data_IF_921677353071
#
_entry.id   IF_921677353071
#
_cell.length_a   1.000
_cell.length_b   1.000
_cell.length_c   1.000
_cell.angle_alpha   90.00
_cell.angle_beta   90.00
_cell.angle_gamma   90.00
#
_symmetry.space_group_name_H-M   'P 1'
#
loop_
_entity.id
_entity.type
_entity.pdbx_description
1 polymer ?
#
# COMPACT_ATOMS: atom_id res chain seq x y z
N UNK A 1 -5.46 4.93 -40.46
CA UNK A 1 -5.13 5.22 -38.59
C UNK A 1 -3.97 4.19 -38.35
N UNK A 2 -2.99 4.63 -37.81
CA UNK A 2 -2.18 4.28 -37.15
C UNK A 2 -2.85 3.78 -35.45
N UNK A 3 -2.74 2.59 -35.27
CA UNK A 3 -3.94 1.87 -33.79
C UNK A 3 -2.41 1.14 -33.29
N UNK A 4 -1.18 2.69 -33.20
CA UNK A 4 -0.02 2.21 -32.40
C UNK A 4 -0.55 2.50 -30.80
N UNK A 5 -1.30 1.69 -29.63
CA UNK A 5 -1.10 1.98 -28.56
C UNK A 5 0.16 1.81 -28.30
N UNK A 6 0.74 3.23 -26.89
CA UNK A 6 1.78 2.87 -26.81
C UNK A 6 1.89 1.27 -25.47
N UNK A 7 2.97 1.27 -25.61
CA UNK A 7 3.44 -0.31 -25.17
C UNK A 7 3.72 -0.16 -23.56
N UNK A 8 3.03 -1.13 -22.77
CA UNK A 8 2.87 -0.97 -21.49
C UNK A 8 3.72 -1.75 -21.50
N UNK A 9 5.03 -1.28 -20.74
CA UNK A 9 5.92 -2.39 -20.16
C UNK A 9 5.55 -2.16 -18.68
N UNK A 10 5.17 -3.77 -17.99
CA UNK A 10 4.89 -3.55 -16.89
C UNK A 10 6.19 -3.88 -16.34
N UNK A 11 6.34 -2.43 -15.37
CA UNK A 11 7.05 -2.89 -14.09
C UNK A 11 6.99 -3.36 -12.94
N UNK A 12 5.47 -3.79 -12.78
CA UNK A 12 5.13 -4.71 -11.49
C UNK A 12 4.27 -5.57 -11.93
N UNK A 13 3.88 -6.52 -12.39
CA UNK A 13 3.67 -7.59 -12.71
C UNK A 13 2.69 -8.30 -11.18
N UNK A 14 1.76 -7.94 -11.11
CA UNK A 14 0.30 -8.45 -10.69
C UNK A 14 0.36 -9.89 -10.60
N UNK A 15 0.20 -10.74 -9.48
CA UNK A 15 0.04 -12.03 -9.37
C UNK A 15 -1.18 -13.04 -8.88
N UNK A 16 -1.93 -11.99 -8.36
CA UNK A 16 -3.40 -12.21 -8.35
C UNK A 16 -4.06 -11.02 -8.09
N UNK A 17 -5.49 -11.00 -8.10
CA UNK A 17 -6.77 -9.70 -7.97
C UNK A 17 -6.35 -9.20 -6.42
N UNK A 18 -6.50 -7.68 -6.09
CA UNK A 18 -6.05 -7.56 -4.79
C UNK A 18 -7.33 -8.07 -4.00
N UNK A 19 -7.11 -8.38 -2.51
CA UNK A 19 -7.81 -8.67 -2.08
C UNK A 19 -8.45 -7.64 -0.94
N UNK A 20 -9.74 -8.23 -0.59
CA UNK A 20 -10.16 -6.27 0.22
C UNK A 20 -9.67 -5.85 1.20
N UNK A 21 -8.42 -6.39 1.65
CA UNK A 21 -7.33 -5.91 2.95
C UNK A 21 -6.30 -5.14 1.78
N UNK A 22 -5.82 -5.78 1.32
CA UNK A 22 -4.91 -4.85 0.58
C UNK A 22 -5.48 -3.85 -0.52
N UNK A 23 -7.03 -3.57 -0.57
CA UNK A 23 -7.81 -2.40 -1.39
C UNK A 23 -7.88 -1.35 -0.46
N UNK A 24 -8.16 -2.09 1.09
CA UNK A 24 -8.72 -1.09 2.19
C UNK A 24 -7.01 -0.74 2.85
N UNK A 25 -6.05 -1.23 2.68
CA UNK A 25 -4.47 -0.56 2.83
C UNK A 25 -4.59 0.26 2.39
N UNK A 26 -4.66 -0.16 0.46
CA UNK A 26 -4.09 1.20 -0.44
C UNK A 26 -4.82 2.09 -0.29
N UNK A 27 -6.08 2.59 0.29
CA UNK A 27 -6.63 3.64 0.01
C UNK A 27 -6.43 4.41 1.17
N UNK A 28 -6.28 3.71 2.92
CA UNK A 28 -5.91 3.85 4.10
C UNK A 28 -4.33 4.98 3.72
N UNK A 29 -3.08 4.60 2.48
CA UNK A 29 -2.27 4.92 2.65
C UNK A 29 -2.40 6.30 1.64
N UNK A 30 -3.27 6.36 0.47
CA UNK A 30 -3.62 7.46 -0.24
C UNK A 30 -3.64 8.64 0.44
N UNK A 31 -4.75 8.50 1.45
CA UNK A 31 -5.04 9.55 2.69
C UNK A 31 -4.04 9.94 3.11
N UNK A 32 -3.21 9.26 3.70
CA UNK A 32 -2.13 9.06 4.56
C UNK A 32 -0.79 10.41 3.80
N UNK A 33 -0.87 10.01 2.66
CA UNK A 33 0.59 10.99 2.08
C UNK A 33 -0.90 11.89 1.34
N UNK A 34 -1.64 11.77 1.04
CA UNK A 34 -2.38 13.32 0.71
C UNK A 34 -2.38 14.25 2.18
N UNK A 35 -2.67 13.48 3.66
CA UNK A 35 -3.06 14.63 4.71
C UNK A 35 -2.25 14.29 5.88
N UNK A 36 -1.75 13.35 5.92
CA UNK A 36 -0.68 13.56 7.46
C UNK A 36 1.22 13.22 6.48
N UNK A 37 1.26 12.59 5.70
CA UNK A 37 3.39 12.95 5.41
C UNK A 37 3.12 11.79 4.35
N UNK A 38 4.92 11.82 4.03
CA UNK A 38 5.50 10.80 3.20
C UNK A 38 6.48 10.11 3.84
N UNK A 39 6.83 10.44 5.37
CA UNK A 39 7.92 9.27 6.05
C UNK A 39 7.24 8.45 6.19
N UNK A 40 8.02 7.40 6.88
CA UNK A 40 7.63 6.13 7.06
C UNK A 40 6.86 6.18 8.82
N UNK A 41 7.47 7.08 9.49
CA UNK A 41 6.88 7.22 10.63
C UNK A 41 5.40 8.20 10.39
N UNK A 42 5.04 8.85 9.73
CA UNK A 42 3.28 9.46 9.01
C UNK A 42 2.94 8.24 9.06
N UNK A 43 3.21 7.34 7.99
CA UNK A 43 2.42 5.98 7.61
C UNK A 43 2.11 5.26 8.82
N UNK A 44 2.70 5.45 9.20
CA UNK A 44 2.81 4.02 10.90
C UNK A 44 1.81 4.86 11.62
N UNK A 45 1.77 5.88 11.52
CA UNK A 45 0.95 7.25 13.00
C UNK A 45 -0.40 7.24 11.80
N UNK A 46 -0.25 7.83 10.53
CA UNK A 46 -1.56 7.73 9.79
C UNK A 46 -2.47 6.41 9.60
N UNK A 47 -2.27 5.58 9.70
CA UNK A 47 -2.74 3.81 9.55
C UNK A 47 -3.09 3.77 11.23
N UNK A 48 -2.45 4.01 12.19
CA UNK A 48 -2.51 3.50 13.65
C UNK A 48 -3.55 4.22 14.14
N UNK A 49 -3.55 5.91 13.58
CA UNK A 49 -4.80 7.01 14.23
C UNK A 49 -6.27 6.47 13.53
N UNK A 50 -6.41 5.61 12.22
CA UNK A 50 -7.51 5.42 11.58
C UNK A 50 -7.79 4.06 11.90
N UNK A 51 -7.54 3.23 13.00
CA UNK A 51 -7.74 2.29 13.06
C UNK A 51 -7.65 1.00 12.14
N UNK A 52 -6.46 0.95 11.23
CA UNK A 52 -6.09 0.21 10.17
C UNK A 52 -5.09 -1.01 10.99
N UNK A 53 -5.28 -1.68 11.22
CA UNK A 53 -3.95 -2.90 11.76
C UNK A 53 -3.35 -3.82 11.12
N UNK A 54 -2.36 -4.11 11.23
CA UNK A 54 -1.51 -4.88 10.39
C UNK A 54 -2.24 -6.75 10.14
N UNK A 55 -1.70 -7.30 9.42
CA UNK A 55 -2.81 -8.69 9.46
C UNK A 55 -2.74 -9.11 10.30
N UNK A 56 -2.22 -9.15 11.61
CA UNK A 56 -2.45 -10.11 12.82
C UNK A 56 -3.04 -9.06 14.05
N UNK A 57 -3.84 -8.23 12.83
CA UNK A 57 -4.27 -7.57 14.15
C UNK A 57 -3.89 -6.42 15.20
N UNK A 58 -2.80 -6.79 15.18
CA UNK A 58 -1.73 -5.44 15.98
C UNK A 58 -1.56 -4.02 15.40
N UNK A 59 -1.74 -3.20 16.11
CA UNK A 59 -1.14 -1.96 15.57
C UNK A 59 0.37 -1.92 15.14
N UNK A 60 -0.07 -0.82 13.93
CA UNK A 60 1.31 -0.76 12.93
C UNK A 60 2.95 -0.70 14.25
N UNK A 61 3.70 -1.18 13.36
CA UNK A 61 5.18 -0.34 13.88
C UNK A 61 6.16 -0.68 12.38
N UNK A 62 7.00 0.27 12.07
CA UNK A 62 7.85 0.67 11.01
C UNK A 62 8.42 -0.72 10.79
N UNK A 63 9.07 -1.25 11.57
CA UNK A 63 8.88 -3.01 11.06
C UNK A 63 7.79 -3.64 10.47
N UNK A 64 6.83 -3.77 11.07
CA UNK A 64 5.74 -4.72 10.66
C UNK A 64 5.04 -4.09 9.18
N UNK A 65 5.22 -2.44 9.19
CA UNK A 65 4.83 -2.23 8.08
C UNK A 65 6.06 -2.53 6.79
N UNK A 66 6.93 -2.52 7.08
CA UNK A 66 8.39 -2.41 6.04
C UNK A 66 8.09 -4.28 5.40
N UNK A 67 7.96 -5.19 6.70
CA UNK A 67 7.68 -6.31 6.14
C UNK A 67 6.85 -6.96 5.50
N UNK A 68 5.56 -6.61 5.28
CA UNK A 68 4.30 -6.11 4.46
C UNK A 68 4.51 -5.98 3.48
N UNK A 69 4.84 -4.49 3.25
CA UNK A 69 5.46 -4.05 1.86
C UNK A 69 6.26 -5.18 1.25
N UNK A 70 6.91 -5.41 1.97
CA UNK A 70 8.38 -6.39 1.91
C UNK A 70 7.37 -7.49 0.92
N UNK A 71 6.93 -8.06 1.52
CA UNK A 71 5.60 -9.51 1.25
C UNK A 71 4.55 -9.13 0.19
N UNK A 72 4.13 -8.00 0.40
CA UNK A 72 3.25 -7.79 -0.49
C UNK A 72 3.70 -6.98 -2.19
N UNK A 73 4.97 -6.37 -2.21
CA UNK A 73 5.88 -6.41 -3.15
C UNK A 73 6.79 -7.36 -3.64
N UNK A 74 6.78 -8.73 -3.33
CA UNK A 74 7.43 -9.57 -3.55
C UNK A 74 6.93 -10.33 -4.86
#
# INVERSE_FOLDING_TARGET
MNTDWPYLEIHQSRTHEPSPYELKLAATLEEVFTKVGSELADVVRGLNDRQVHAPDGTPWTEESFTAEMHRLGA
#
